data_IF_439097355274
#
_entry.id   IF_439097355274
#
_cell.length_a   1.000
_cell.length_b   1.000
_cell.length_c   1.000
_cell.angle_alpha   90.00
_cell.angle_beta   90.00
_cell.angle_gamma   90.00
#
_symmetry.space_group_name_H-M   'P 1'
#
loop_
_entity.id
_entity.type
_entity.pdbx_description
1 polymer ?
#
# COMPACT_ATOMS: atom_id res chain seq x y z
N UNK A 1 7.11 17.29 22.07
CA UNK A 1 6.82 16.57 20.53
C UNK A 1 6.43 18.16 20.16
N UNK A 2 7.19 18.75 18.52
CA UNK A 2 6.98 19.44 17.99
C UNK A 2 5.84 19.05 17.35
N UNK A 3 4.65 19.56 16.98
CA UNK A 3 3.69 18.97 15.97
C UNK A 3 4.61 18.57 14.81
N UNK A 4 4.59 18.08 14.10
CA UNK A 4 4.53 17.33 12.56
C UNK A 4 4.20 18.15 11.59
N UNK A 5 4.44 19.15 10.74
CA UNK A 5 3.77 20.03 10.15
C UNK A 5 3.61 19.22 9.19
N UNK A 6 2.38 19.46 8.40
CA UNK A 6 1.71 19.42 7.09
C UNK A 6 1.64 20.69 6.22
N UNK A 7 1.65 20.63 4.91
CA UNK A 7 1.48 21.94 3.88
C UNK A 7 0.46 21.31 2.69
N UNK A 8 -0.37 21.80 3.00
CA UNK A 8 -1.76 21.72 2.09
C UNK A 8 -1.24 22.13 0.37
N UNK A 9 -1.28 21.13 -0.51
CA UNK A 9 -0.99 21.52 -1.90
C UNK A 9 -2.04 22.07 -2.90
N UNK A 10 -3.16 21.10 -2.36
CA UNK A 10 -4.38 21.28 -3.14
C UNK A 10 -5.78 20.42 -2.33
N UNK A 11 -6.80 20.98 -2.21
CA UNK A 11 -7.95 20.52 -2.07
C UNK A 11 -9.09 20.63 -3.01
N UNK A 12 -9.99 20.11 -3.26
CA UNK A 12 -11.37 19.53 -4.24
C UNK A 12 -12.56 19.38 -3.17
N UNK A 13 -13.83 19.70 -3.39
CA UNK A 13 -14.85 19.13 -3.57
C UNK A 13 -14.87 17.84 -3.86
N UNK A 14 -15.31 16.44 -2.85
CA UNK A 14 -15.82 15.33 -4.15
C UNK A 14 -16.98 14.78 -3.12
N UNK A 15 -17.87 14.55 -3.26
CA UNK A 15 -19.20 13.71 -2.92
C UNK A 15 -19.23 14.16 -1.46
N UNK A 16 -19.55 15.52 -1.09
CA UNK A 16 -20.07 16.03 0.19
C UNK A 16 -18.75 16.23 1.15
N UNK A 17 -17.75 15.28 0.92
CA UNK A 17 -16.04 15.55 1.06
C UNK A 17 -15.32 16.58 0.97
N UNK A 18 -13.93 15.93 1.20
CA UNK A 18 -13.00 16.75 0.50
C UNK A 18 -11.99 15.97 0.34
N UNK A 19 -11.16 15.70 -1.17
CA UNK A 19 -9.92 15.18 -1.59
C UNK A 19 -8.99 16.11 -1.49
N UNK A 20 -7.65 15.81 -0.75
CA UNK A 20 -6.87 16.74 -0.46
C UNK A 20 -5.31 16.20 -0.30
N UNK A 21 -4.31 16.99 -1.14
CA UNK A 21 -3.27 16.40 -0.94
C UNK A 21 -2.03 17.62 -0.37
N UNK A 22 -1.68 16.72 0.85
CA UNK A 22 -0.16 17.43 1.53
C UNK A 22 0.81 16.87 1.07
N UNK A 23 1.98 17.96 1.40
CA UNK A 23 3.14 17.82 1.57
C UNK A 23 3.97 17.70 3.02
N UNK A 24 4.57 16.94 3.21
CA UNK A 24 5.92 17.39 4.57
C UNK A 24 7.21 17.08 4.40
N UNK A 25 8.13 16.90 5.03
CA UNK A 25 9.46 16.88 4.99
C UNK A 25 9.48 15.77 6.05
N UNK A 26 9.70 14.28 5.47
CA UNK A 26 9.93 13.10 5.96
C UNK A 26 11.11 12.99 6.73
N UNK A 27 10.98 12.49 8.40
CA UNK A 27 12.33 11.83 8.92
C UNK A 27 12.39 10.77 8.26
N UNK A 28 11.89 9.70 7.84
CA UNK A 28 12.13 8.11 7.51
C UNK A 28 13.13 8.07 6.25
N UNK A 29 12.32 8.72 5.40
CA UNK A 29 12.77 9.16 3.86
C UNK A 29 13.88 10.28 3.67
N UNK A 30 14.12 11.31 4.30
CA UNK A 30 14.89 12.38 4.55
C UNK A 30 14.22 13.54 3.38
N UNK A 31 13.31 13.66 2.64
CA UNK A 31 12.78 14.00 1.16
C UNK A 31 11.62 14.54 2.17
N UNK A 32 11.24 15.50 1.30
CA UNK A 32 10.36 15.89 0.83
C UNK A 32 8.62 14.25 0.25
N UNK A 33 7.82 14.24 0.87
CA UNK A 33 6.91 13.16 0.63
C UNK A 33 5.55 13.90 0.59
N UNK A 34 4.65 13.72 -0.45
CA UNK A 34 3.45 13.69 -0.18
C UNK A 34 2.75 12.59 -0.48
N UNK A 35 1.49 13.06 -0.11
CA UNK A 35 0.49 12.01 0.10
C UNK A 35 -1.25 12.60 0.08
N UNK A 36 -1.61 11.93 -0.75
CA UNK A 36 -3.85 12.24 -0.90
C UNK A 36 -4.39 11.74 0.52
N UNK A 37 -5.50 12.67 0.74
CA UNK A 37 -6.09 12.07 1.53
C UNK A 37 -7.78 12.57 1.19
N UNK A 38 -8.70 11.46 1.56
CA UNK A 38 -10.22 11.90 1.12
C UNK A 38 -10.39 11.87 2.75
N UNK A 39 -11.44 12.85 2.72
CA UNK A 39 -11.96 13.13 4.04
C UNK A 39 -13.81 13.43 3.80
N UNK A 40 -14.33 11.83 3.98
CA UNK A 40 -15.66 11.81 4.24
C UNK A 40 -16.67 13.30 4.81
N UNK A 41 -17.55 13.17 4.70
CA UNK A 41 -18.34 14.71 5.09
C UNK A 41 -18.69 13.97 6.58
N UNK A 42 -18.60 12.62 7.15
CA UNK A 42 -19.21 12.30 8.66
C UNK A 42 -17.46 12.73 9.18
N UNK A 43 -16.71 12.65 8.79
CA UNK A 43 -15.49 13.35 9.21
C UNK A 43 -15.18 14.69 9.97
N UNK A 44 -16.08 15.88 9.84
CA UNK A 44 -16.80 16.76 10.74
C UNK A 44 -17.16 16.66 11.72
N UNK A 45 -17.56 15.61 12.37
CA UNK A 45 -18.31 15.00 13.21
C UNK A 45 -17.71 14.50 14.40
N UNK A 46 -16.18 14.02 14.11
CA UNK A 46 -15.42 13.06 14.58
C UNK A 46 -14.68 12.44 13.84
N UNK A 47 -13.42 11.33 14.74
CA UNK A 47 -12.85 10.61 14.10
C UNK A 47 -13.49 9.40 13.54
N UNK A 48 -12.81 9.06 12.26
CA UNK A 48 -13.23 8.18 11.44
C UNK A 48 -12.17 7.07 10.92
N UNK A 49 -12.98 5.09 10.80
CA UNK A 49 -11.78 4.61 10.12
C UNK A 49 -10.99 5.34 8.59
N UNK A 50 -9.74 4.75 8.94
CA UNK A 50 -8.93 4.98 8.03
C UNK A 50 -8.21 3.46 7.25
N UNK A 51 -8.55 4.27 5.96
CA UNK A 51 -7.72 2.80 5.20
C UNK A 51 -6.63 3.56 4.13
N UNK A 52 -5.34 2.81 4.27
CA UNK A 52 -4.24 3.30 3.45
C UNK A 52 -3.85 2.48 1.97
N UNK A 53 -3.86 3.16 1.16
CA UNK A 53 -3.66 2.72 -0.03
C UNK A 53 -2.09 2.35 -0.34
N UNK A 54 -1.77 1.90 -1.16
CA UNK A 54 0.29 1.69 -1.77
C UNK A 54 -0.33 1.75 -2.95
N UNK A 55 0.40 2.55 -4.05
CA UNK A 55 0.16 2.17 -5.39
C UNK A 55 1.59 1.55 -6.00
N UNK A 56 1.37 0.98 -7.04
CA UNK A 56 2.15 0.28 -8.01
C UNK A 56 3.62 0.75 -8.15
N UNK A 57 4.44 0.32 -9.21
CA UNK A 57 5.64 1.17 -9.79
C UNK A 57 5.01 2.18 -10.66
N UNK A 58 6.05 3.31 -10.72
CA UNK A 58 5.80 4.35 -11.04
C UNK A 58 5.11 5.12 -11.24
N UNK A 59 4.18 5.13 -9.64
CA UNK A 59 2.91 5.91 -9.37
C UNK A 59 3.15 6.90 -8.66
N UNK A 60 2.68 7.94 -8.33
CA UNK A 60 2.23 8.74 -6.74
C UNK A 60 1.34 8.69 -6.26
N UNK A 61 1.05 9.56 -5.16
CA UNK A 61 -0.21 9.95 -4.42
C UNK A 61 -1.13 10.49 -5.81
N UNK A 62 -1.11 10.90 -6.73
CA UNK A 62 -1.96 11.26 -7.03
C UNK A 62 -2.57 10.16 -8.40
N UNK A 63 -1.83 9.24 -8.78
CA UNK A 63 -2.65 7.96 -9.61
C UNK A 63 -3.72 7.50 -8.94
N UNK A 64 -4.06 7.34 -7.73
CA UNK A 64 -5.26 6.55 -7.14
C UNK A 64 -6.40 7.84 -7.06
N UNK A 65 -6.10 8.93 -6.49
CA UNK A 65 -6.89 10.11 -6.29
C UNK A 65 -7.80 10.25 -7.33
N UNK A 66 -6.93 10.26 -8.38
CA UNK A 66 -7.48 11.03 -9.81
C UNK A 66 -8.60 9.42 -10.26
N UNK A 67 -7.99 7.96 -10.61
CA UNK A 67 -8.48 7.34 -11.42
C UNK A 67 -9.07 6.14 -10.68
N UNK A 68 -9.20 5.99 -9.51
CA UNK A 68 -9.77 4.31 -8.80
C UNK A 68 -10.98 4.72 -8.42
N UNK A 69 -11.72 6.00 -8.53
CA UNK A 69 -13.00 6.08 -7.74
C UNK A 69 -13.61 5.79 -6.83
N UNK A 70 -12.37 5.81 -5.87
CA UNK A 70 -12.91 5.37 -4.39
C UNK A 70 -14.02 6.51 -3.29
N UNK A 71 -13.71 8.03 -3.99
CA UNK A 71 -14.06 8.83 -3.11
C UNK A 71 -15.64 9.01 -3.20
N UNK A 72 -16.50 8.08 -3.52
CA UNK A 72 -18.21 8.27 -3.75
C UNK A 72 -18.39 6.86 -2.64
N UNK A 73 -17.41 5.71 -2.64
CA UNK A 73 -18.18 4.79 -1.53
C UNK A 73 -17.66 5.16 -0.54
N UNK A 74 -16.10 5.56 -0.23
CA UNK A 74 -15.69 6.04 1.07
C UNK A 74 -16.25 7.23 1.79
N UNK A 75 -17.18 8.49 1.14
CA UNK A 75 -17.87 8.94 1.29
C UNK A 75 -19.60 7.99 1.84
N UNK A 76 -20.22 7.27 1.23
CA UNK A 76 -21.32 6.42 1.76
C UNK A 76 -21.06 5.35 3.05
N UNK A 77 -19.94 4.77 3.26
CA UNK A 77 -19.50 4.10 4.38
C UNK A 77 -18.38 5.05 5.40
N UNK A 78 -18.45 6.54 5.31
CA UNK A 78 -17.58 7.48 6.47
C UNK A 78 -15.78 6.66 6.57
N UNK A 79 -15.40 5.85 5.36
CA UNK A 79 -13.77 6.22 5.46
C UNK A 79 -13.04 7.19 5.25
N UNK A 80 -12.18 7.38 5.98
CA UNK A 80 -11.04 8.16 5.66
C UNK A 80 -10.17 7.23 4.42
N UNK A 81 -9.63 8.01 3.12
CA UNK A 81 -8.53 7.21 2.46
C UNK A 81 -7.24 8.23 2.72
N UNK A 82 -6.12 7.34 2.62
CA UNK A 82 -4.72 7.89 2.73
C UNK A 82 -3.87 7.09 1.87
N UNK A 83 -3.34 8.06 0.67
CA UNK A 83 -2.54 7.52 -0.86
C UNK A 83 -1.10 8.31 -0.40
N UNK A 84 -0.28 7.89 0.30
CA UNK A 84 1.43 7.85 0.05
C UNK A 84 2.06 7.54 -1.57
N UNK A 85 3.00 8.44 -1.68
CA UNK A 85 3.94 8.39 -2.87
C UNK A 85 4.43 7.58 -2.63
N UNK A 86 5.02 6.71 -3.28
CA UNK A 86 5.45 5.21 -3.70
C UNK A 86 7.34 5.09 -3.44
N UNK A 87 8.30 6.24 -3.51
CA UNK A 87 8.84 6.22 -3.19
C UNK A 87 9.59 7.68 -2.59
N UNK A 88 11.11 7.81 -1.87
CA UNK A 88 11.62 9.12 -1.79
C UNK A 88 11.93 9.53 -3.36
N UNK A 89 11.56 10.92 -3.40
CA UNK A 89 12.34 11.54 -4.49
C UNK A 89 13.26 12.38 -4.21
N UNK A 90 14.36 12.54 -5.41
CA UNK A 90 15.61 13.73 -5.74
C UNK A 90 16.75 13.26 -4.71
N UNK A 91 16.74 12.01 -3.76
CA UNK A 91 17.78 11.55 -2.89
C UNK A 91 19.40 11.77 -3.89
N UNK A 92 19.31 11.84 -5.36
CA UNK A 92 20.80 11.63 -6.12
C UNK A 92 21.42 10.88 -5.79
N UNK A 93 20.72 9.34 -5.59
CA UNK A 93 22.06 8.27 -5.06
C UNK A 93 21.93 7.66 -7.34
N UNK A 94 23.35 7.33 -7.13
CA UNK A 94 23.66 6.18 -8.42
C UNK A 94 22.73 5.34 -9.12
N UNK A 95 21.84 5.87 -10.18
CA UNK A 95 20.88 4.90 -10.47
C UNK A 95 19.62 4.91 -10.10
N UNK A 96 19.15 5.85 -9.17
CA UNK A 96 18.02 6.37 -8.74
C UNK A 96 17.02 6.36 -9.96
N UNK A 97 17.28 6.49 -10.90
CA UNK A 97 16.66 7.65 -11.69
C UNK A 97 16.57 6.32 -13.40
N UNK A 98 17.33 5.64 -13.13
CA UNK A 98 17.75 4.77 -13.98
C UNK A 98 16.57 3.58 -15.19
N UNK A 99 15.70 3.65 -13.99
CA UNK A 99 14.74 2.36 -14.54
C UNK A 99 13.36 2.19 -13.68
N UNK A 100 12.09 2.06 -14.78
CA UNK A 100 11.03 2.37 -13.96
C UNK A 100 10.32 1.14 -12.89
N UNK A 101 11.34 0.44 -12.45
CA UNK A 101 11.34 -0.77 -11.85
C UNK A 101 11.90 -1.06 -10.48
N UNK A 102 13.35 0.50 -10.40
CA UNK A 102 13.67 0.50 -9.27
C UNK A 102 14.11 1.89 -8.99
N UNK A 103 14.14 2.05 -7.63
CA UNK A 103 14.70 3.40 -7.33
C UNK A 103 13.49 4.50 -7.72
N UNK A 104 12.90 5.75 -8.03
CA UNK A 104 12.04 6.37 -8.04
C UNK A 104 11.06 6.44 -8.25
N UNK A 105 10.45 6.01 -7.81
CA UNK A 105 8.52 5.17 -7.91
C UNK A 105 8.96 4.16 -7.74
N UNK A 106 9.60 3.55 -7.25
CA UNK A 106 9.72 1.79 -7.30
C UNK A 106 10.09 1.53 -5.35
N UNK A 107 9.87 2.14 -4.63
CA UNK A 107 10.70 2.09 -3.22
C UNK A 107 9.94 0.19 -2.30
N UNK A 108 9.41 -0.48 -3.44
CA UNK A 108 8.96 -1.39 -2.83
C UNK A 108 8.37 -1.66 -1.33
N UNK A 109 7.87 -0.59 -0.69
CA UNK A 109 7.66 -0.87 0.67
C UNK A 109 8.61 -1.53 1.85
N UNK A 110 9.93 -1.37 1.09
CA UNK A 110 10.83 -1.95 2.22
C UNK A 110 11.75 -0.65 2.98
N UNK A 111 12.28 -1.45 3.76
CA UNK A 111 13.61 -0.61 4.36
C UNK A 111 14.93 -0.99 4.30
N UNK A 112 15.38 -0.13 3.01
CA UNK A 112 16.78 -0.57 2.38
C UNK A 112 17.74 -0.30 3.89
N UNK A 113 18.52 -1.78 3.79
CA UNK A 113 19.94 -1.66 4.54
C UNK A 113 21.52 -1.64 3.73
N UNK A 114 21.14 -1.71 2.34
CA UNK A 114 22.48 -1.72 1.39
C UNK A 114 22.47 -0.28 1.29
N UNK A 115 23.80 0.21 1.14
CA UNK A 115 24.46 1.64 0.17
C UNK A 115 23.90 1.48 -1.58
N UNK A 116 23.99 2.71 -1.75
CA UNK A 116 23.82 3.92 -0.67
C UNK A 116 22.32 3.97 -0.30
N UNK A 117 21.34 3.48 -0.48
CA UNK A 117 19.86 2.97 -0.62
C UNK A 117 19.10 2.88 0.94
N UNK A 118 20.23 2.68 1.60
CA UNK A 118 19.48 2.65 3.20
C UNK A 118 19.50 4.43 3.89
N UNK A 119 20.01 5.18 3.42
CA UNK A 119 19.66 6.36 3.32
C UNK A 119 18.74 7.38 2.33
N UNK A 120 17.35 6.50 3.03
CA UNK A 120 16.33 7.39 2.26
C UNK A 120 15.21 6.22 1.43
N UNK A 121 15.39 5.20 1.47
CA UNK A 121 14.18 3.82 0.79
C UNK A 121 13.98 3.02 1.96
N UNK A 122 13.45 3.90 2.90
CA UNK A 122 12.49 3.52 4.07
C UNK A 122 11.43 3.39 4.19
N UNK A 123 10.75 3.10 3.11
CA UNK A 123 9.47 3.02 2.55
C UNK A 123 8.31 2.13 3.72
N UNK A 124 9.02 1.00 3.94
CA UNK A 124 7.90 0.17 5.40
C UNK A 124 8.07 1.52 6.48
N UNK A 125 8.88 1.79 7.26
CA UNK A 125 8.81 2.55 7.95
C UNK A 125 8.08 3.80 8.23
N UNK A 126 8.23 4.89 6.72
CA UNK A 126 7.74 5.76 6.47
C UNK A 126 5.64 5.17 6.52
N UNK A 127 5.35 3.77 5.96
CA UNK A 127 3.95 3.59 6.04
C UNK A 127 3.03 3.25 7.15
N UNK A 128 4.36 2.46 8.04
CA UNK A 128 4.23 2.24 9.46
C UNK A 128 3.85 2.69 10.31
N UNK A 129 4.95 3.48 10.37
CA UNK A 129 5.23 4.71 11.70
C UNK A 129 5.28 6.01 11.46
N UNK A 130 5.64 6.45 10.46
CA UNK A 130 5.90 7.81 10.32
C UNK A 130 4.28 8.42 9.82
N UNK A 131 3.65 7.91 8.67
CA UNK A 131 2.54 8.18 7.93
C UNK A 131 1.12 8.18 8.86
N UNK A 132 1.20 7.20 9.76
CA UNK A 132 0.07 7.15 10.58
C UNK A 132 -0.51 8.29 11.30
N UNK A 133 1.40 8.25 11.97
CA UNK A 133 1.64 9.59 13.18
C UNK A 133 0.91 10.80 12.51
N UNK A 134 1.51 11.00 11.44
CA UNK A 134 1.09 12.51 11.26
C UNK A 134 0.21 12.81 10.13
N UNK A 135 -0.77 11.52 10.12
CA UNK A 135 -2.45 11.42 9.56
C UNK A 135 -3.42 11.59 11.31
N UNK A 136 -2.77 11.31 12.23
CA UNK A 136 -3.52 11.12 13.42
C UNK A 136 -3.65 12.60 14.47
N UNK A 137 -2.40 12.91 13.80
CA UNK A 137 -2.01 14.09 14.92
C UNK A 137 -2.42 15.44 13.34
N UNK A 138 -3.08 15.55 12.78
CA UNK A 138 -3.89 16.27 12.00
C UNK A 138 -5.03 16.39 10.92
N UNK A 139 -5.68 15.21 11.41
CA UNK A 139 -6.43 14.71 10.86
C UNK A 139 -7.55 13.98 11.94
N UNK A 140 -9.19 14.11 11.70
CA UNK A 140 -9.63 13.35 11.97
C UNK A 140 -10.12 11.76 11.71
N UNK A 141 -9.25 10.92 12.18
CA UNK A 141 -8.79 9.75 12.19
C UNK A 141 -8.80 8.80 13.22
N UNK A 142 -9.45 7.63 13.11
CA UNK A 142 -9.17 6.38 14.20
C UNK A 142 -8.64 4.86 13.66
N UNK A 143 -6.78 5.57 13.94
CA UNK A 143 -5.88 4.47 13.62
C UNK A 143 -6.08 3.81 14.39
N UNK A 144 -6.90 3.43 15.52
CA UNK A 144 -6.92 2.20 15.65
C UNK A 144 -8.17 1.14 14.97
N UNK A 145 -8.83 2.02 14.09
CA UNK A 145 -9.98 0.95 13.15
C UNK A 145 -8.82 1.49 11.82
N UNK A 146 -7.79 0.79 11.49
CA UNK A 146 -7.01 0.87 10.22
C UNK A 146 -7.10 -0.16 9.67
N UNK A 147 -7.39 0.05 8.15
CA UNK A 147 -6.74 -1.21 7.39
C UNK A 147 -5.78 -0.65 6.13
N UNK A 148 -5.53 -1.74 5.36
CA UNK A 148 -4.41 -1.28 4.55
C UNK A 148 -4.56 -2.10 3.00
N UNK A 149 -4.49 -1.75 1.94
CA UNK A 149 -4.49 -1.97 0.29
C UNK A 149 -3.61 -2.03 -0.40
N UNK A 150 -3.67 -2.13 -1.48
CA UNK A 150 -2.75 -1.59 -2.59
C UNK A 150 -2.53 -2.69 -3.93
N UNK A 151 -1.89 -1.90 -5.10
CA UNK A 151 -2.11 -2.43 -6.36
C UNK A 151 -0.77 -2.47 -6.59
N UNK A 152 -0.11 -4.22 -7.23
CA UNK A 152 0.99 -4.12 -7.43
C UNK A 152 1.82 -4.63 -6.73
N UNK A 153 3.30 -3.58 -6.91
CA UNK A 153 3.88 -3.53 -6.13
C UNK A 153 3.37 -2.93 -4.68
N UNK A 154 2.35 -1.85 -4.56
CA UNK A 154 1.94 -1.64 -3.80
C UNK A 154 0.75 -2.63 -3.16
N UNK A 155 0.12 -3.47 -3.54
CA UNK A 155 -0.45 -4.68 -2.85
C UNK A 155 0.44 -5.43 -2.63
N UNK A 156 2.01 -6.03 -2.72
CA UNK A 156 2.88 -6.40 -2.22
C UNK A 156 3.02 -5.91 -0.71
N UNK A 157 3.34 -4.75 -0.77
CA UNK A 157 3.25 -3.44 0.36
C UNK A 157 2.56 -3.93 1.59
N UNK A 158 1.06 -3.63 0.78
CA UNK A 158 0.12 -3.98 1.55
C UNK A 158 -0.08 -5.38 2.56
N UNK A 159 0.47 -6.62 1.66
CA UNK A 159 0.45 -7.73 2.11
C UNK A 159 1.03 -7.88 3.14
N UNK A 160 2.43 -7.34 3.24
CA UNK A 160 3.79 -8.15 3.80
C UNK A 160 3.56 -6.77 5.28
N UNK A 161 3.25 -5.67 5.13
CA UNK A 161 2.57 -4.87 6.61
C UNK A 161 1.79 -5.21 7.00
N UNK A 162 0.28 -5.93 6.53
CA UNK A 162 -0.14 -6.38 7.40
C UNK A 162 0.03 -7.31 8.03
N UNK A 163 1.02 -8.02 7.24
CA UNK A 163 1.40 -9.71 8.12
C UNK A 163 2.02 -9.59 9.01
N UNK A 164 3.22 -8.49 9.07
CA UNK A 164 3.79 -8.08 9.84
C UNK A 164 3.07 -7.01 10.91
N UNK A 165 2.10 -6.23 10.86
CA UNK A 165 1.56 -5.59 12.02
C UNK A 165 0.06 -5.82 12.13
N UNK A 166 -0.17 -7.15 12.03
CA UNK A 166 -1.54 -7.26 12.52
C UNK A 166 -2.33 -6.47 13.40
N UNK A 167 -1.45 -6.11 14.39
CA UNK A 167 -2.26 -5.35 15.35
C UNK A 167 -2.68 -3.56 14.83
N UNK A 168 -1.75 -3.09 14.15
CA UNK A 168 -2.24 -2.11 13.17
C UNK A 168 -3.24 -2.33 12.50
N UNK A 169 -3.37 -3.39 11.81
CA UNK A 169 -4.15 -2.97 10.29
C UNK A 169 -5.32 -4.43 10.87
N UNK A 170 -6.48 -4.10 10.81
CA UNK A 170 -7.21 -5.18 10.49
C UNK A 170 -7.88 -5.85 9.78
N UNK A 171 -7.96 -5.21 8.39
CA UNK A 171 -8.00 -5.69 7.23
C UNK A 171 -6.78 -5.32 6.22
N UNK A 172 -6.72 -6.56 5.33
CA UNK A 172 -5.84 -6.44 4.00
C UNK A 172 -6.50 -6.95 3.07
N UNK A 173 -6.15 -5.79 1.67
CA UNK A 173 -6.94 -6.78 0.59
C UNK A 173 -5.81 -6.11 -0.33
N UNK A 174 -6.22 -6.49 -1.49
CA UNK A 174 -4.59 -6.56 -2.96
C UNK A 174 -5.57 -7.03 -4.06
N UNK A 175 -4.93 -5.80 -5.17
CA UNK A 175 -5.35 -5.74 -6.47
C UNK A 175 -3.99 -6.19 -6.88
N UNK A 176 -3.99 -7.21 -8.02
CA UNK A 176 -2.81 -7.41 -8.79
C UNK A 176 -1.30 -7.74 -8.09
N UNK A 177 -1.50 -8.22 -6.39
CA UNK A 177 -0.17 -8.03 -6.04
C UNK A 177 0.58 -8.69 -6.60
N UNK A 178 1.98 -8.14 -6.18
CA UNK A 178 3.50 -8.86 -6.31
C UNK A 178 3.29 -9.69 -5.39
N UNK A 179 3.12 -11.00 -5.51
CA UNK A 179 3.05 -12.21 -4.19
C UNK A 179 4.07 -12.54 -3.49
N UNK A 180 4.85 -12.77 -4.52
CA UNK A 180 6.68 -13.25 -4.14
C UNK A 180 7.69 -12.90 -4.43
N UNK A 181 7.91 -11.42 -4.07
CA UNK A 181 9.02 -10.90 -4.41
C UNK A 181 10.57 -11.30 -4.73
N UNK A 182 10.25 -12.51 -3.86
CA UNK A 182 11.85 -13.89 -4.17
C UNK A 182 11.94 -14.32 -5.07
N UNK A 183 10.69 -14.72 -6.02
CA UNK A 183 10.50 -15.68 -6.99
C UNK A 183 10.34 -14.61 -8.20
N UNK A 184 10.57 -13.06 -8.50
CA UNK A 184 9.98 -12.73 -9.49
C UNK A 184 11.03 -11.66 -10.09
N UNK A 185 11.56 -11.59 -11.64
CA UNK A 185 12.35 -10.51 -11.95
C UNK A 185 12.15 -9.37 -10.75
N UNK A 186 11.14 -8.50 -10.87
CA UNK A 186 10.99 -7.35 -10.41
C UNK A 186 11.73 -7.31 -8.53
N UNK A 187 10.70 -8.44 -7.95
CA UNK A 187 11.51 -8.59 -6.73
C UNK A 187 12.93 -8.67 -6.36
N UNK A 188 13.05 -9.68 -7.25
CA UNK A 188 14.99 -10.07 -7.08
C UNK A 188 15.83 -8.88 -7.41
N UNK A 189 15.30 -8.24 -8.58
CA UNK A 189 16.20 -6.89 -8.84
C UNK A 189 15.84 -6.00 -7.84
N UNK A 190 14.85 -5.43 -6.34
CA UNK A 190 14.72 -4.60 -6.19
C UNK A 190 15.27 -5.13 -4.55
N UNK A 191 14.86 -6.38 -4.09
CA UNK A 191 15.34 -7.47 -2.96
C UNK A 191 16.98 -7.12 -2.75
N UNK A 192 17.28 -7.34 -3.95
CA UNK A 192 19.00 -7.43 -4.23
C UNK A 192 20.05 -6.24 -4.04
N UNK A 193 19.12 -4.82 -4.68
CA UNK A 193 19.80 -4.14 -4.74
C UNK A 193 19.57 -3.13 -3.39
N UNK A 194 18.07 -3.29 -2.49
CA UNK A 194 17.94 -2.79 -1.75
C UNK A 194 18.39 -3.43 -0.29
N UNK A 195 18.39 -4.87 0.04
CA UNK A 195 18.53 -5.18 1.00
C UNK A 195 19.84 -6.01 0.95
N UNK A 196 20.91 -6.25 -0.17
CA UNK A 196 21.90 -7.05 -0.36
C UNK A 196 21.63 -8.29 -0.82
N UNK A 197 22.25 -9.69 -0.33
CA UNK A 197 22.32 -11.25 -0.86
C UNK A 197 21.62 -11.45 0.47
N UNK A 198 21.62 -11.12 1.81
CA UNK A 198 20.44 -12.00 2.34
C UNK A 198 19.22 -12.51 2.03
N UNK A 199 19.12 -13.65 1.61
CA UNK A 199 17.58 -14.32 1.41
C UNK A 199 16.98 -14.30 2.62
N UNK A 200 17.31 -14.06 3.81
CA UNK A 200 16.67 -14.06 5.15
C UNK A 200 16.04 -12.75 5.38
N UNK A 201 16.75 -11.88 5.06
CA UNK A 201 16.19 -10.67 4.82
C UNK A 201 15.14 -10.30 3.52
N UNK A 202 15.28 -10.85 2.65
CA UNK A 202 14.12 -10.49 1.54
C UNK A 202 12.71 -11.67 2.08
N UNK A 203 12.73 -12.46 2.87
CA UNK A 203 11.80 -13.28 3.19
C UNK A 203 11.09 -12.59 4.45
N UNK A 204 11.24 -11.49 4.61
CA UNK A 204 10.93 -10.44 5.69
C UNK A 204 9.78 -9.35 4.79
N UNK A 205 9.77 -9.15 4.01
CA UNK A 205 9.32 -8.83 2.49
C UNK A 205 8.66 -9.50 1.05
N UNK A 206 8.00 -10.93 1.73
CA UNK A 206 7.79 -11.86 0.69
C UNK A 206 6.62 -12.48 1.33
N UNK A 207 5.38 -11.77 0.73
CA UNK A 207 3.94 -12.26 1.26
C UNK A 207 3.76 -13.87 1.46
N UNK A 208 4.19 -14.54 0.67
CA UNK A 208 4.62 -15.84 1.03
C UNK A 208 4.37 -16.85 1.92
N UNK A 209 6.21 -15.91 1.56
CA UNK A 209 6.87 -16.49 3.12
C UNK A 209 6.58 -15.94 4.75
N UNK A 210 6.27 -14.80 4.81
CA UNK A 210 5.49 -14.13 5.71
C UNK A 210 4.10 -14.35 6.28
N UNK A 211 3.46 -15.60 5.37
CA UNK A 211 2.40 -15.89 5.88
C UNK A 211 2.23 -17.16 6.43
N UNK A 212 3.33 -18.13 6.09
CA UNK A 212 3.98 -19.41 6.22
C UNK A 212 4.68 -19.41 7.13
N UNK A 213 5.15 -18.04 7.65
CA UNK A 213 6.38 -18.29 9.21
C UNK A 213 5.47 -17.59 10.22
N UNK A 214 4.34 -16.49 9.93
CA UNK A 214 3.94 -15.43 10.83
C UNK A 214 2.00 -15.99 10.95
N UNK A 215 1.66 -16.54 10.04
CA UNK A 215 0.16 -16.30 9.94
C UNK A 215 -0.48 -15.34 9.74
N UNK A 216 -1.73 -15.10 9.30
CA UNK A 216 -2.81 -14.27 9.50
C UNK A 216 -3.84 -13.78 10.23
N UNK A 217 -4.32 -13.61 11.94
CA UNK A 217 -5.25 -13.41 12.32
C UNK A 217 -6.68 -12.61 12.23
N UNK A 218 -5.76 -12.40 11.17
CA UNK A 218 -7.63 -11.23 10.67
C UNK A 218 -7.92 -11.41 9.80
N UNK A 219 -9.41 -11.22 9.04
CA UNK A 219 -10.44 -11.42 8.46
C UNK A 219 -10.13 -12.46 6.92
N UNK A 220 -10.50 -13.25 6.07
CA UNK A 220 -9.50 -13.06 5.46
C UNK A 220 -9.35 -12.58 4.19
N UNK A 221 -7.99 -12.58 3.42
CA UNK A 221 -7.50 -11.86 2.66
C UNK A 221 -7.99 -11.32 1.55
N UNK A 222 -8.38 -10.48 0.99
CA UNK A 222 -8.99 -10.22 -0.15
C UNK A 222 -8.26 -9.84 -1.24
N UNK A 223 -8.03 -10.64 -2.04
CA UNK A 223 -7.19 -10.96 -3.54
C UNK A 223 -8.00 -10.58 -4.85
N UNK A 224 -7.85 -9.15 -5.52
CA UNK A 224 -8.46 -9.47 -7.00
C UNK A 224 -7.47 -9.73 -7.85
N UNK A 225 -7.42 -10.18 -8.81
CA UNK A 225 -6.46 -10.79 -10.38
C UNK A 225 -6.84 -11.35 -11.36
N UNK A 226 -6.76 -9.85 -12.93
CA UNK A 226 -7.46 -9.74 -13.40
C UNK A 226 -6.44 -11.19 -14.78
N UNK A 227 -7.55 -11.74 -15.52
CA UNK A 227 -6.54 -12.70 -16.06
C UNK A 227 -6.25 -12.62 -17.26
N UNK A 228 -6.49 -11.26 -17.84
CA UNK A 228 -5.68 -10.86 -18.96
C UNK A 228 -4.47 -9.96 -18.52
N UNK A 229 -4.18 -9.73 -17.46
CA UNK A 229 -3.06 -9.08 -16.77
C UNK A 229 -1.47 -9.59 -17.08
N UNK A 230 -1.02 -8.98 -18.39
CA UNK A 230 0.63 -9.13 -18.91
C UNK A 230 1.44 -9.51 -17.99
N UNK A 231 1.36 -9.40 -16.72
CA UNK A 231 2.29 -9.97 -15.58
C UNK A 231 2.51 -10.79 -14.42
N UNK A 232 1.01 -11.07 -14.66
CA UNK A 232 0.11 -12.37 -14.28
C UNK A 232 1.09 -13.71 -13.81
N UNK A 233 1.82 -14.31 -14.91
CA UNK A 233 2.41 -15.03 -14.82
C UNK A 233 4.27 -14.94 -14.57
N UNK A 234 4.67 -14.09 -14.63
CA UNK A 234 6.00 -13.79 -14.86
C UNK A 234 6.38 -12.79 -13.69
N UNK A 235 5.03 -11.81 -13.09
CA UNK A 235 5.93 -11.57 -12.05
C UNK A 235 4.82 -11.59 -10.59
N UNK A 236 3.22 -11.59 -10.38
CA UNK A 236 2.83 -11.63 -9.92
C UNK A 236 2.48 -12.69 -8.88
N UNK A 237 2.42 -13.62 -9.48
CA UNK A 237 2.40 -14.82 -9.35
C UNK A 237 1.42 -15.26 -8.20
N UNK A 238 -0.16 -15.27 -8.55
CA UNK A 238 -1.21 -15.09 -6.95
C UNK A 238 -1.26 -16.99 -6.65
N UNK A 239 -1.15 -17.66 -7.51
CA UNK A 239 -1.21 -19.19 -7.34
C UNK A 239 -0.41 -19.11 -5.58
N UNK A 240 1.03 -18.67 -5.91
CA UNK A 240 2.04 -18.79 -4.87
C UNK A 240 1.84 -18.71 -3.39
N UNK A 241 0.71 -17.55 -3.48
CA UNK A 241 0.19 -16.66 -2.38
C UNK A 241 -0.77 -17.70 -1.63
N UNK A 242 -2.00 -18.16 -3.02
CA UNK A 242 -3.01 -19.16 -2.29
C UNK A 242 -2.40 -20.65 -1.97
N UNK A 243 -1.16 -20.90 -2.33
CA UNK A 243 -0.61 -22.07 -1.62
C UNK A 243 0.23 -22.23 -0.44
N UNK A 244 0.62 -20.78 -0.24
CA UNK A 244 0.86 -20.37 0.95
C UNK A 244 0.24 -20.71 1.99
N UNK A 245 -0.77 -19.78 1.83
CA UNK A 245 -1.90 -19.69 2.80
C UNK A 245 -3.11 -21.05 2.64
N UNK A 246 -2.66 -21.69 1.93
CA UNK A 246 -3.53 -23.40 2.33
C UNK A 246 -2.84 -23.92 3.00
N UNK A 247 -1.48 -23.99 3.10
CA UNK A 247 -0.10 -24.85 3.84
C UNK A 247 -0.32 -24.44 5.63
N UNK A 248 -0.24 -22.99 5.55
CA UNK A 248 -0.54 -21.59 6.99
C UNK A 248 -1.65 -22.03 7.59
N UNK A 249 -3.38 -22.20 6.38
CA UNK A 249 -4.27 -22.42 7.40
C UNK A 249 -4.91 -21.16 7.15
N UNK A 250 -4.34 -19.83 6.00
CA UNK A 250 -4.85 -18.55 6.22
C UNK A 250 -6.02 -18.66 5.14
N UNK A 251 -6.93 -17.91 5.96
CA UNK A 251 -8.66 -18.00 4.60
C UNK A 251 -7.49 -16.65 3.66
N UNK A 252 -7.70 -17.05 2.43
CA UNK A 252 -7.42 -16.24 1.14
C UNK A 252 -8.81 -16.45 0.17
N UNK A 253 -9.45 -14.99 0.51
CA UNK A 253 -10.28 -14.93 -1.27
C UNK A 253 -9.68 -14.53 -2.37
N UNK A 254 -9.23 -15.32 -2.79
CA UNK A 254 -8.56 -14.94 -4.60
C UNK A 254 -9.56 -15.33 -5.48
N UNK A 255 -10.01 -14.14 -5.75
CA UNK A 255 -10.98 -13.68 -7.35
C UNK A 255 -10.24 -13.45 -8.58
N UNK A 256 -10.19 -14.30 -9.05
CA UNK A 256 -9.94 -14.16 -10.82
C UNK A 256 -10.53 -13.26 -11.48
N UNK A 257 -10.50 -12.35 -11.57
CA UNK A 257 -11.29 -10.95 -12.66
C UNK A 257 -11.39 -12.15 -14.44
N UNK A 258 -12.40 -12.58 -15.00
CA UNK A 258 -12.24 -13.01 -16.08
C UNK A 258 -12.09 -11.60 -16.86
N UNK A 259 -10.92 -11.78 -18.34
CA UNK A 259 -10.76 -10.29 -19.21
C UNK A 259 -10.02 -9.13 -18.61
N UNK A 260 -9.84 -9.10 -17.08
CA UNK A 260 -9.39 -7.67 -16.71
C UNK A 260 -7.94 -7.96 -16.93
N UNK A 261 -7.14 -6.61 -17.16
CA UNK A 261 -5.67 -6.01 -17.28
C UNK A 261 -5.15 -5.42 -15.96
N UNK A 262 -4.29 -5.20 -15.88
CA UNK A 262 -3.65 -4.34 -15.06
C UNK A 262 -3.62 -2.85 -14.72
N UNK A 263 -4.58 -2.75 -15.19
CA UNK A 263 -5.01 -1.00 -15.29
C UNK A 263 -5.40 -0.37 -14.20
N UNK A 264 -5.99 1.00 -14.17
CA UNK A 264 -7.04 1.49 -13.03
C UNK A 264 -8.29 0.93 -13.62
N UNK A 265 -8.62 0.82 -14.93
CA UNK A 265 -10.15 0.31 -15.32
C UNK A 265 -10.45 -1.25 -14.75
N UNK A 266 -9.29 -2.06 -14.24
CA UNK A 266 -9.90 -3.06 -13.47
C UNK A 266 -10.13 -2.60 -11.96
N UNK A 267 -8.60 -1.95 -11.27
CA UNK A 267 -8.94 -1.17 -10.09
C UNK A 267 -10.08 -1.11 -9.46
N UNK A 268 -10.50 0.17 -10.95
CA UNK A 268 -12.00 1.05 -10.56
C UNK A 268 -13.82 -0.01 -10.24
N UNK A 269 -13.34 -1.18 -11.78
CA UNK A 269 -14.25 -2.32 -11.57
C UNK A 269 -14.54 -2.67 -10.09
N UNK A 270 -13.60 -2.83 -9.62
CA UNK A 270 -13.93 -3.66 -8.03
C UNK A 270 -13.27 -3.17 -6.53
N UNK A 271 -13.03 -1.38 -7.23
CA UNK A 271 -12.71 -0.93 -5.67
C UNK A 271 -13.73 -0.69 -4.84
N UNK A 272 -15.09 -0.76 -5.04
CA UNK A 272 -16.53 -0.56 -4.21
C UNK A 272 -16.49 -1.62 -3.52
N UNK A 273 -15.79 -3.12 -4.08
CA UNK A 273 -16.15 -4.31 -2.99
C UNK A 273 -14.63 -4.31 -2.02
N UNK A 274 -13.68 -3.83 -2.29
CA UNK A 274 -12.91 -3.43 -1.65
C UNK A 274 -12.91 -2.81 -0.25
N UNK A 275 -13.74 -1.78 -0.63
CA UNK A 275 -13.79 -0.32 0.44
C UNK A 275 -15.11 -0.57 1.27
N UNK A 276 -15.83 -1.89 1.21
CA UNK A 276 -16.85 -2.22 1.69
C UNK A 276 -16.81 -3.37 2.56
N UNK A 277 -15.52 -4.32 2.17
CA UNK A 277 -14.76 -5.61 2.46
C UNK A 277 -14.21 -4.61 3.38
N UNK A 278 -13.45 -4.01 3.46
CA UNK A 278 -12.32 -3.38 4.82
C UNK A 278 -13.98 -3.11 5.62
N UNK A 279 -14.60 -1.48 5.38
CA UNK A 279 -15.59 -1.49 6.06
C UNK A 279 -16.27 -2.79 6.91
N UNK A 280 -16.79 -3.02 6.84
CA UNK A 280 -17.45 -4.59 7.45
C UNK A 280 -16.36 -5.04 7.93
N UNK A 281 -15.13 -4.76 8.26
CA UNK A 281 -13.94 -5.74 8.80
C UNK A 281 -13.88 -4.65 10.24
N UNK A 282 -13.55 -3.00 9.77
CA UNK A 282 -13.53 -2.07 10.58
C UNK A 282 -14.62 -1.66 11.71
N UNK A 283 -15.78 -1.56 11.38
CA UNK A 283 -16.91 -1.92 12.11
C UNK A 283 -17.02 -2.90 13.57
N UNK A 284 -15.80 -3.50 13.45
CA UNK A 284 -16.34 -4.81 14.80
C UNK A 284 -15.20 -4.36 16.11
#
# INVERSE_FOLDING_TARGET
MEARTVEQVSASRCFGGEQRVYSHRSEETGTEMRFGIYLPPQAASGPRPVLYWLSGLTCTEENFITKAGAQRVAAELGLVIVAPDTSPRGLGHPGEDDSYDFGTGAGFYVDATAEPWRNGYRMHAYVVEELPTLVSANFPVDVASAGIFGHSMGGHGALTIALKHPQRFRSVSAFAPICSPMRCPWGEKALSRYLGNDRGAWAQYDATALVESVGWPGPPILVDQGTADGFLEEQLKPQLLQEACDRAGVALDLRMQEGYDHSYYFISSFMEDHLRFHAANLAR
#
